data_IF_883658187773
#
_entry.id   IF_883658187773
#
_cell.length_a   1.000
_cell.length_b   1.000
_cell.length_c   1.000
_cell.angle_alpha   90.00
_cell.angle_beta   90.00
_cell.angle_gamma   90.00
#
_symmetry.space_group_name_H-M   'P 1'
#
loop_
_entity.id
_entity.type
_entity.pdbx_description
1 polymer ?
#
# COMPACT_ATOMS: atom_id res chain seq x y z
N UNK A 1 15.43 -5.18 -3.75
CA UNK A 1 15.15 -3.59 -3.25
C UNK A 1 14.71 -3.16 -4.55
N UNK A 2 13.56 -2.05 -5.14
CA UNK A 2 13.76 -1.78 -5.99
C UNK A 2 14.60 -0.48 -6.60
N UNK A 3 15.17 -0.32 -7.91
CA UNK A 3 16.01 0.73 -8.36
C UNK A 3 15.44 1.90 -7.86
N UNK A 4 15.96 3.25 -7.03
CA UNK A 4 15.81 4.41 -6.48
C UNK A 4 16.09 5.20 -7.62
N UNK A 5 16.71 4.90 -8.65
CA UNK A 5 16.86 5.94 -10.18
C UNK A 5 15.51 5.39 -10.76
N UNK A 6 15.06 4.43 -10.58
CA UNK A 6 13.55 4.41 -11.56
C UNK A 6 12.44 4.77 -10.86
N UNK A 7 11.90 6.33 -11.31
CA UNK A 7 10.70 6.98 -11.11
C UNK A 7 9.11 5.94 -11.03
N UNK A 8 9.02 4.85 -12.12
CA UNK A 8 7.76 3.61 -11.98
C UNK A 8 8.49 2.71 -10.86
N UNK A 9 9.67 2.87 -10.21
CA UNK A 9 9.58 1.58 -9.38
C UNK A 9 8.47 1.83 -8.29
N UNK A 10 7.91 0.87 -8.41
CA UNK A 10 7.00 0.12 -6.65
C UNK A 10 7.20 -0.74 -5.87
N UNK A 11 7.27 -1.09 -4.71
CA UNK A 11 7.17 -2.57 -3.81
C UNK A 11 5.61 -2.63 -3.35
N UNK A 12 5.26 -3.58 -3.70
CA UNK A 12 4.10 -4.12 -3.38
C UNK A 12 4.19 -4.74 -1.50
N UNK A 13 4.35 -4.51 -0.96
CA UNK A 13 4.41 -5.19 0.00
C UNK A 13 3.07 -5.88 1.06
N UNK A 14 2.90 -6.31 2.45
CA UNK A 14 1.88 -6.71 2.84
C UNK A 14 0.46 -5.54 3.16
N UNK A 15 1.05 -4.34 3.33
CA UNK A 15 0.35 -3.04 3.89
C UNK A 15 -0.45 -1.83 2.42
N UNK A 16 0.49 -2.39 1.67
CA UNK A 16 0.63 -1.82 0.04
C UNK A 16 -0.94 -2.70 -0.46
N UNK A 17 -0.52 -4.23 -0.05
CA UNK A 17 -1.65 -5.01 -0.85
C UNK A 17 -2.78 -4.72 -0.05
N UNK A 18 -2.99 -4.51 1.37
CA UNK A 18 -4.11 -4.75 2.32
C UNK A 18 -5.10 -3.32 1.78
N UNK A 19 -4.36 -2.32 1.35
CA UNK A 19 -5.06 -0.65 1.01
C UNK A 19 -5.23 -1.21 -0.04
N UNK A 20 -5.10 -1.67 -1.61
CA UNK A 20 -5.12 -1.84 -2.71
C UNK A 20 -6.29 -2.64 -2.86
N UNK A 21 -6.73 -3.53 -1.89
CA UNK A 21 -8.00 -4.60 -1.74
C UNK A 21 -8.27 -4.21 -0.98
N UNK A 22 -8.53 -3.04 -0.45
CA UNK A 22 -9.62 -2.85 0.87
C UNK A 22 -9.73 -3.93 1.49
N UNK A 23 -8.72 -5.04 1.88
CA UNK A 23 -8.99 -6.00 2.97
C UNK A 23 -7.83 -5.54 3.82
N UNK A 24 -8.12 -6.22 4.96
CA UNK A 24 -7.16 -6.08 6.44
C UNK A 24 -7.10 -7.60 6.21
N UNK A 25 -5.66 -8.63 5.69
CA UNK A 25 -5.48 -9.78 5.64
C UNK A 25 -5.01 -10.40 6.88
N UNK A 26 -4.07 -9.67 7.87
CA UNK A 26 -3.93 -10.25 8.89
C UNK A 26 -2.67 -11.01 8.78
N UNK A 27 -2.45 -12.36 9.31
CA UNK A 27 -1.57 -13.03 9.08
C UNK A 27 -2.03 -13.96 7.84
N UNK A 28 -3.38 -13.83 7.18
CA UNK A 28 -3.97 -15.09 6.25
C UNK A 28 -2.82 -14.78 4.98
N UNK A 29 -2.83 -15.51 4.06
CA UNK A 29 -2.08 -16.02 2.82
C UNK A 29 -3.11 -14.92 1.69
N UNK A 30 -2.03 -13.83 1.41
CA UNK A 30 -2.17 -12.69 0.64
C UNK A 30 -2.70 -13.19 -1.20
N UNK A 31 -2.11 -14.47 -1.38
CA UNK A 31 -1.77 -14.95 -2.68
C UNK A 31 -1.60 -14.04 -3.69
N UNK A 32 -0.31 -13.72 -3.58
CA UNK A 32 0.60 -12.76 -3.94
C UNK A 32 1.54 -13.13 -5.12
N UNK A 33 0.69 -13.89 -6.39
CA UNK A 33 1.22 -14.32 -7.55
C UNK A 33 2.12 -13.12 -8.02
N UNK A 34 2.88 -13.37 -9.36
CA UNK A 34 3.68 -12.16 -9.97
C UNK A 34 2.84 -11.69 -10.59
N UNK A 35 1.81 -12.07 -11.35
CA UNK A 35 0.71 -11.12 -11.94
C UNK A 35 0.30 -10.53 -10.98
N UNK A 36 -0.75 -10.92 -10.06
CA UNK A 36 -1.08 -10.16 -9.29
C UNK A 36 -0.41 -8.76 -8.43
N UNK A 37 0.86 -9.49 -8.20
CA UNK A 37 2.03 -8.32 -8.19
C UNK A 37 2.17 -7.40 -9.05
N UNK A 38 1.61 -7.48 -10.31
CA UNK A 38 2.20 -6.71 -11.54
C UNK A 38 0.69 -5.73 -11.33
N UNK A 39 -0.75 -6.49 -11.44
CA UNK A 39 -1.48 -5.89 -11.31
C UNK A 39 -1.81 -4.92 -10.32
N UNK A 40 -1.01 -5.01 -8.79
CA UNK A 40 -1.18 -4.30 -7.87
C UNK A 40 -0.25 -3.14 -7.97
N UNK A 41 0.67 -3.19 -8.41
CA UNK A 41 1.89 -1.93 -8.79
C UNK A 41 1.27 -1.27 -9.68
N UNK A 42 0.68 -1.74 -10.85
CA UNK A 42 0.47 -1.30 -12.11
C UNK A 42 -0.78 0.05 -11.50
N UNK A 43 -1.95 -0.45 -10.21
CA UNK A 43 -3.02 0.89 -9.79
C UNK A 43 -1.95 1.86 -9.16
N UNK A 44 -0.67 1.20 -8.33
CA UNK A 44 0.22 2.30 -7.30
C UNK A 44 0.35 3.32 -8.49
N UNK A 45 0.93 2.76 -9.68
CA UNK A 45 1.26 3.75 -10.59
C UNK A 45 0.56 4.57 -11.30
N UNK A 46 -0.89 3.94 -11.70
CA UNK A 46 -2.16 4.73 -12.19
C UNK A 46 -2.01 5.67 -11.00
N UNK A 47 -2.58 5.64 -9.24
CA UNK A 47 -2.53 6.33 -8.19
C UNK A 47 -1.66 7.69 -8.42
N UNK A 48 -0.36 7.36 -8.71
CA UNK A 48 0.60 8.30 -8.32
C UNK A 48 0.46 8.91 -9.56
N UNK A 49 0.20 8.88 -11.24
CA UNK A 49 -0.07 9.94 -12.21
C UNK A 49 -1.16 10.36 -11.78
N UNK A 50 -2.03 10.44 -11.29
CA UNK A 50 -3.53 11.18 -10.97
C UNK A 50 -3.30 11.92 -9.80
N UNK A 51 -2.19 11.89 -9.00
CA UNK A 51 -2.14 12.55 -7.87
C UNK A 51 -0.66 13.50 -7.76
N UNK A 52 0.04 13.13 -9.32
CA UNK A 52 1.24 14.28 -9.80
C UNK A 52 2.99 13.80 -9.03
N UNK A 53 2.02 12.63 -8.04
CA UNK A 53 3.29 12.12 -7.24
C UNK A 53 4.13 11.04 -7.76
N UNK A 54 5.44 10.55 -7.14
CA UNK A 54 6.37 8.82 -7.54
C UNK A 54 5.27 8.19 -6.72
N UNK A 55 5.18 6.63 -7.56
CA UNK A 55 4.69 5.52 -6.95
C UNK A 55 4.93 5.26 -5.64
N UNK A 56 6.37 5.04 -5.71
CA UNK A 56 7.15 4.85 -4.39
C UNK A 56 6.48 5.85 -3.22
N UNK A 57 6.46 7.45 -3.30
CA UNK A 57 5.35 8.04 -2.60
C UNK A 57 4.19 8.04 -2.02
N UNK A 58 3.38 7.33 -3.21
CA UNK A 58 1.88 6.65 -2.79
C UNK A 58 2.28 5.54 -2.27
N UNK A 59 2.65 4.87 -2.46
CA UNK A 59 3.23 3.67 -1.43
C UNK A 59 3.72 3.94 -0.09
N UNK A 60 4.84 4.76 0.18
CA UNK A 60 5.08 5.52 1.36
C UNK A 60 4.19 5.72 2.58
N UNK A 61 3.27 6.22 1.57
CA UNK A 61 1.46 6.26 2.98
C UNK A 61 0.48 5.77 2.95
N UNK A 62 0.76 4.58 2.63
CA UNK A 62 0.17 3.19 2.86
C UNK A 62 0.20 2.81 4.30
N UNK A 63 1.56 3.21 5.03
CA UNK A 63 1.43 2.98 6.30
C UNK A 63 0.88 3.66 7.75
N UNK A 64 0.82 5.41 6.41
CA UNK A 64 -0.53 5.76 7.39
C UNK A 64 -2.06 5.66 7.27
N UNK A 65 -2.24 5.14 6.21
CA UNK A 65 -3.79 4.25 5.89
C UNK A 65 -3.92 3.16 6.73
N UNK A 66 -2.93 2.55 6.73
CA UNK A 66 -3.42 1.42 6.90
C UNK A 66 -3.47 1.58 8.64
N UNK A 67 -2.87 2.11 9.41
CA UNK A 67 -2.65 2.38 10.97
C UNK A 67 -3.94 3.35 11.15
N UNK A 68 -4.42 4.21 10.34
CA UNK A 68 -5.95 4.82 10.32
C UNK A 68 -7.04 4.12 10.47
N UNK A 69 -6.90 3.12 9.53
CA UNK A 69 -7.47 1.89 9.35
C UNK A 69 -7.95 0.87 10.87
N UNK A 70 -6.85 0.46 11.21
CA UNK A 70 -7.17 -0.16 12.46
C UNK A 70 -7.15 0.85 13.89
N UNK A 71 -6.76 2.08 13.65
CA UNK A 71 -6.97 3.02 14.72
C UNK A 71 -8.59 3.52 14.68
N UNK A 72 -9.27 3.43 13.68
CA UNK A 72 -10.44 3.25 13.78
C UNK A 72 -11.25 2.61 13.58
N UNK A 73 -10.80 1.16 13.45
CA UNK A 73 -11.42 -0.25 14.43
C UNK A 73 -11.03 -0.42 15.72
N UNK A 74 -9.92 -0.01 16.48
CA UNK A 74 -9.23 -0.11 17.56
C UNK A 74 -9.96 1.21 18.41
N UNK A 75 -11.55 1.33 19.03
CA UNK A 75 -11.25 1.79 20.16
C UNK A 75 -10.10 2.26 21.05
N UNK A 76 -9.10 3.46 20.56
CA UNK A 76 -8.16 3.50 21.26
C UNK A 76 -8.68 4.79 21.92
N UNK A 77 -8.99 5.21 23.09
CA UNK A 77 -8.93 6.04 23.83
C UNK A 77 -8.20 7.26 23.87
N UNK A 78 -8.70 8.25 23.93
CA UNK A 78 -7.45 9.30 23.46
C UNK A 78 -6.11 9.65 24.91
N UNK A 79 -5.40 9.44 24.74
CA UNK A 79 -4.08 9.54 25.48
C UNK A 79 -3.98 11.06 26.32
N UNK A 80 -4.85 10.83 27.51
CA UNK A 80 -4.55 12.06 28.56
C UNK A 80 -3.28 12.28 28.67
#
# INVERSE_FOLDING_TARGET
MADPGDTDAVVIDRHAHDIAVGDIYGRRDRGLSGQRYELLAAAYREAAQRLGELPSTVQAVTWVVHTDRIAGTGTRPPRT
#
